data_IF_450320686386
#
_entry.id   IF_450320686386
#
_cell.length_a   1.000
_cell.length_b   1.000
_cell.length_c   1.000
_cell.angle_alpha   90.00
_cell.angle_beta   90.00
_cell.angle_gamma   90.00
#
_symmetry.space_group_name_H-M   'P 1'
#
loop_
_entity.id
_entity.type
_entity.pdbx_description
1 polymer ?
#
# COMPACT_ATOMS: atom_id res chain seq x y z
N UNK A 1 7.38 6.42 -4.62
CA UNK A 1 7.47 6.95 -3.59
C UNK A 1 7.03 7.26 -2.82
N UNK A 2 5.31 6.91 -2.05
CA UNK A 2 4.35 7.54 -2.05
C UNK A 2 4.37 8.38 -0.90
N UNK A 3 6.03 8.50 -0.22
CA UNK A 3 5.91 9.63 0.82
C UNK A 3 4.49 10.45 1.06
N UNK A 4 4.33 11.68 -0.05
CA UNK A 4 3.37 12.73 -0.32
C UNK A 4 2.16 12.19 0.49
N UNK A 5 1.49 11.14 -0.57
CA UNK A 5 0.35 10.05 0.20
C UNK A 5 0.14 9.97 1.48
N UNK A 6 1.36 9.40 1.96
CA UNK A 6 1.38 8.71 3.39
C UNK A 6 1.51 9.98 4.61
N UNK A 7 1.69 11.00 4.16
CA UNK A 7 1.94 12.48 4.72
C UNK A 7 0.38 13.12 4.85
N UNK A 8 0.41 13.02 3.46
CA UNK A 8 -1.40 13.61 3.08
C UNK A 8 -2.68 12.79 4.18
N UNK A 9 -2.54 11.37 3.93
CA UNK A 9 -3.20 10.55 4.74
C UNK A 9 -2.99 10.72 6.44
N UNK A 10 -2.23 10.78 6.56
CA UNK A 10 -1.83 11.20 8.50
C UNK A 10 -1.57 12.65 8.63
N UNK A 11 -2.58 13.62 8.29
CA UNK A 11 -2.50 14.77 8.54
C UNK A 11 -1.30 15.55 8.78
N UNK A 12 0.04 15.09 8.47
CA UNK A 12 1.32 15.70 8.28
C UNK A 12 2.28 16.25 7.28
N UNK A 13 2.47 17.22 7.46
CA UNK A 13 2.88 18.52 6.84
C UNK A 13 4.69 17.86 6.55
N UNK A 14 5.07 17.88 5.47
CA UNK A 14 6.95 17.85 5.08
C UNK A 14 7.49 18.13 6.45
N UNK A 15 7.08 19.63 6.54
CA UNK A 15 7.51 20.28 7.41
C UNK A 15 7.85 19.89 8.77
N UNK A 16 6.63 19.07 9.58
CA UNK A 16 6.40 18.92 10.42
C UNK A 16 7.22 16.64 10.38
N UNK A 17 6.87 16.48 9.30
CA UNK A 17 7.76 15.53 9.21
C UNK A 17 9.46 15.27 9.00
N UNK A 18 9.61 16.52 8.75
CA UNK A 18 11.57 16.98 9.40
C UNK A 18 11.73 17.23 10.66
N UNK A 19 10.80 18.07 11.20
CA UNK A 19 10.86 18.46 12.44
C UNK A 19 11.01 16.72 13.70
N UNK A 20 9.96 15.91 13.17
CA UNK A 20 9.82 14.35 13.60
C UNK A 20 10.99 13.49 13.32
N UNK A 21 11.61 13.45 12.32
CA UNK A 21 12.98 13.24 11.84
C UNK A 21 14.22 13.60 12.11
N UNK A 22 14.26 14.63 13.15
CA UNK A 22 15.25 15.39 13.98
C UNK A 22 16.20 16.29 12.19
N UNK A 23 15.83 15.78 11.60
CA UNK A 23 16.53 16.97 9.73
C UNK A 23 15.83 17.92 9.50
N UNK A 24 16.90 18.51 9.36
CA UNK A 24 16.58 19.90 8.20
C UNK A 24 16.22 19.83 7.20
N UNK A 25 14.86 20.63 7.20
CA UNK A 25 13.53 20.81 6.35
C UNK A 25 14.10 21.10 4.71
N UNK A 26 15.11 21.44 4.28
CA UNK A 26 15.91 21.78 3.47
C UNK A 26 16.58 20.13 2.61
N UNK A 27 17.06 19.07 3.84
CA UNK A 27 17.57 17.97 3.43
C UNK A 27 16.11 16.74 3.14
N UNK A 28 15.00 16.86 3.50
CA UNK A 28 14.04 16.04 3.25
C UNK A 28 13.62 16.25 1.84
N UNK A 29 13.60 16.89 1.22
CA UNK A 29 13.61 16.87 -0.45
C UNK A 29 14.87 15.70 -0.75
N UNK A 30 16.02 15.91 -0.54
CA UNK A 30 16.95 15.17 -0.96
C UNK A 30 17.21 13.86 -0.32
N UNK A 31 16.43 13.77 0.92
CA UNK A 31 16.66 12.38 1.12
C UNK A 31 15.40 11.30 0.72
N UNK A 32 13.85 12.56 0.47
CA UNK A 32 12.83 11.42 -0.70
C UNK A 32 13.56 11.51 -1.80
N UNK A 33 14.58 12.40 -2.80
CA UNK A 33 14.85 11.99 -3.74
C UNK A 33 15.75 10.60 -4.58
N UNK A 34 16.82 10.48 -3.10
CA UNK A 34 18.16 9.58 -3.19
C UNK A 34 17.90 9.08 -1.83
N UNK A 35 16.77 8.51 -1.05
CA UNK A 35 17.01 7.94 0.41
C UNK A 35 18.18 6.52 0.05
N UNK A 36 18.79 6.84 1.76
CA UNK A 36 19.33 5.65 2.13
C UNK A 36 18.70 4.38 3.03
N UNK A 37 19.06 2.94 2.50
CA UNK A 37 18.70 2.40 3.71
C UNK A 37 18.00 2.45 5.06
N UNK A 38 19.05 3.64 5.66
CA UNK A 38 18.49 3.76 7.11
C UNK A 38 18.28 4.92 6.86
N UNK A 39 17.27 5.83 5.69
CA UNK A 39 16.43 6.65 5.51
C UNK A 39 14.99 6.62 5.60
N UNK A 40 15.19 5.08 5.00
CA UNK A 40 14.23 4.49 4.83
C UNK A 40 13.59 3.86 6.23
N UNK A 41 13.94 3.05 6.64
CA UNK A 41 13.51 2.70 8.08
C UNK A 41 13.48 3.99 8.62
N UNK A 42 13.79 4.92 9.11
CA UNK A 42 13.66 5.91 9.86
C UNK A 42 12.01 6.55 9.11
N UNK A 43 12.27 6.67 8.15
CA UNK A 43 10.63 7.07 7.10
C UNK A 43 9.52 6.21 7.37
N UNK A 44 9.77 4.99 7.59
CA UNK A 44 8.75 3.96 7.62
C UNK A 44 8.78 3.75 9.45
N UNK A 45 9.51 4.04 10.43
CA UNK A 45 9.28 3.96 11.81
C UNK A 45 8.52 5.46 11.92
N UNK A 46 8.45 6.82 11.86
CA UNK A 46 8.38 8.10 12.01
C UNK A 46 6.53 8.15 11.23
N UNK A 47 6.68 7.23 10.41
CA UNK A 47 4.92 6.93 9.69
C UNK A 47 4.69 5.64 10.40
N UNK A 48 4.89 5.23 10.91
CA UNK A 48 4.42 3.98 11.61
C UNK A 48 3.65 3.44 9.95
N UNK A 49 4.45 2.77 9.51
CA UNK A 49 4.40 1.56 8.40
C UNK A 49 5.40 0.83 8.12
N UNK A 50 5.29 -0.58 8.03
CA UNK A 50 6.63 -1.00 7.20
C UNK A 50 7.26 -0.04 6.06
N UNK A 51 8.43 -0.78 5.89
CA UNK A 51 9.10 -0.20 4.42
C UNK A 51 8.72 -0.50 3.35
N UNK A 52 8.11 -1.44 2.86
CA UNK A 52 7.29 -1.55 1.68
C UNK A 52 6.02 -0.59 1.41
N UNK A 53 5.27 -0.29 2.33
CA UNK A 53 4.45 0.57 2.02
C UNK A 53 4.53 2.22 2.12
N UNK A 54 6.13 2.49 1.88
CA UNK A 54 6.66 3.53 1.25
C UNK A 54 6.72 3.98 -0.18
N UNK A 55 6.54 2.03 -0.78
CA UNK A 55 6.13 2.24 -2.07
C UNK A 55 5.40 1.90 -3.03
N UNK A 56 4.48 1.06 -2.07
CA UNK A 56 3.18 0.59 -2.31
C UNK A 56 2.12 1.58 -2.66
N UNK A 57 1.40 1.70 -3.73
CA UNK A 57 0.49 2.25 -4.34
C UNK A 57 -0.46 2.78 -3.30
N UNK A 58 -1.11 3.89 -3.25
CA UNK A 58 -2.33 4.11 -2.09
C UNK A 58 -3.33 3.39 -2.46
N UNK A 59 -3.39 2.32 -3.30
CA UNK A 59 -4.73 1.63 -3.16
C UNK A 59 -3.92 0.07 -2.76
N UNK A 60 -2.99 -0.41 -2.49
CA UNK A 60 -1.89 -1.56 -1.98
C UNK A 60 -1.95 -1.11 -0.48
N UNK A 61 -1.90 0.48 0.25
CA UNK A 61 -1.43 0.79 1.15
C UNK A 61 -2.49 0.39 2.08
N UNK A 62 -3.49 0.85 1.95
CA UNK A 62 -4.77 0.30 2.57
C UNK A 62 -5.25 -1.23 2.78
N UNK A 63 -4.42 -1.84 3.51
CA UNK A 63 -4.42 -3.52 3.41
C UNK A 63 -5.48 -3.96 3.15
N UNK A 64 -5.37 -4.85 2.12
CA UNK A 64 -6.73 -5.49 1.62
C UNK A 64 -7.47 -6.19 2.83
N UNK A 65 -8.44 -5.32 2.80
CA UNK A 65 -9.41 -5.62 3.57
C UNK A 65 -10.07 -7.18 3.72
N UNK A 66 -9.95 -7.67 2.72
CA UNK A 66 -10.24 -8.94 2.16
C UNK A 66 -9.18 -9.68 1.13
N UNK A 67 -8.39 -10.28 1.42
CA UNK A 67 -7.90 -10.80 0.27
C UNK A 67 -8.53 -12.42 0.04
N UNK A 68 -9.33 -12.55 -0.80
CA UNK A 68 -9.61 -13.76 -0.93
C UNK A 68 -8.86 -14.98 -2.47
N UNK A 69 -8.09 -15.76 -2.27
CA UNK A 69 -7.55 -16.44 -3.24
C UNK A 69 -8.83 -17.56 -3.87
N UNK A 70 -8.93 -17.96 -4.95
CA UNK A 70 -10.12 -18.46 -5.20
C UNK A 70 -9.21 -19.49 -6.32
N UNK A 71 -8.65 -21.30 -6.03
CA UNK A 71 -8.65 -21.91 -6.87
C UNK A 71 -9.99 -22.89 -7.54
N UNK A 72 -10.27 -22.39 -8.98
CA UNK A 72 -11.32 -23.55 -9.60
C UNK A 72 -10.95 -24.72 -10.52
N UNK A 73 -10.65 -25.32 -10.30
CA UNK A 73 -10.09 -26.59 -11.66
C UNK A 73 -8.54 -25.58 -11.78
N UNK A 74 -8.32 -25.48 -12.87
CA UNK A 74 -6.76 -25.04 -13.29
C UNK A 74 -6.98 -23.29 -13.37
N UNK A 75 -7.79 -23.03 -13.09
CA UNK A 75 -8.02 -21.48 -13.03
C UNK A 75 -7.73 -20.43 -11.47
N UNK A 76 -6.49 -19.54 -11.93
CA UNK A 76 -6.65 -18.97 -10.13
C UNK A 76 -6.95 -17.54 -10.45
N UNK A 77 -8.03 -17.17 -9.40
CA UNK A 77 -8.97 -15.89 -9.22
C UNK A 77 -8.20 -15.59 -7.79
N UNK A 78 -7.68 -14.19 -7.76
CA UNK A 78 -7.34 -13.09 -6.21
C UNK A 78 -8.40 -12.08 -6.49
N UNK A 79 -9.02 -11.66 -5.70
CA UNK A 79 -9.82 -10.97 -4.85
C UNK A 79 -9.17 -9.74 -4.08
N UNK A 80 -9.20 -8.60 -4.12
CA UNK A 80 -9.59 -7.97 -2.95
C UNK A 80 -10.11 -7.15 -2.38
N UNK A 81 -11.54 -7.66 -2.70
CA UNK A 81 -12.93 -6.85 -2.27
C UNK A 81 -14.01 -8.27 -2.42
N UNK A 82 -15.00 -7.59 -1.79
CA UNK A 82 -16.37 -8.19 -1.29
C UNK A 82 -17.16 -8.51 -2.50
N UNK A 83 -17.26 -7.17 -3.64
CA UNK A 83 -17.41 -6.72 -4.81
C UNK A 83 -16.77 -7.63 -6.04
N UNK A 84 -15.19 -7.68 -5.90
CA UNK A 84 -14.82 -8.78 -7.14
C UNK A 84 -15.04 -9.78 -6.88
N UNK A 85 -14.52 -10.33 -5.29
CA UNK A 85 -15.44 -12.27 -5.39
C UNK A 85 -16.35 -12.18 -5.81
N UNK A 86 -17.55 -11.23 -5.63
CA UNK A 86 -18.93 -11.99 -6.18
C UNK A 86 -18.76 -12.04 -7.29
N UNK A 87 -18.04 -10.60 -8.16
CA UNK A 87 -18.18 -11.32 -9.83
C UNK A 87 -16.98 -12.31 -9.95
N UNK A 88 -16.54 -12.67 -9.18
CA UNK A 88 -15.46 -14.15 -9.72
C UNK A 88 -16.56 -15.42 -9.36
N UNK A 89 -16.93 -14.84 -8.75
CA UNK A 89 -18.69 -16.30 -8.19
C UNK A 89 -19.05 -16.54 -9.54
N UNK A 90 -19.78 -15.14 -9.73
CA UNK A 90 -20.96 -15.38 -11.20
C UNK A 90 -20.05 -15.87 -12.21
N UNK A 91 -18.63 -15.31 -12.32
CA UNK A 91 -18.04 -15.83 -13.65
C UNK A 91 -18.18 -17.40 -13.81
N UNK A 92 -17.65 -17.89 -12.63
CA UNK A 92 -17.15 -19.32 -12.11
C UNK A 92 -18.44 -20.31 -12.57
N UNK A 93 -19.50 -20.01 -11.90
CA UNK A 93 -21.22 -20.23 -12.21
C UNK A 93 -21.33 -20.11 -13.22
N UNK A 94 -21.53 -19.05 -14.05
CA UNK A 94 -21.70 -18.94 -15.78
C UNK A 94 -20.77 -19.82 -16.63
N UNK A 95 -19.09 -19.70 -16.28
CA UNK A 95 -18.29 -20.83 -17.01
C UNK A 95 -18.64 -22.55 -16.52
N UNK A 96 -18.98 -22.55 -15.26
CA UNK A 96 -19.14 -23.96 -14.80
C UNK A 96 -20.68 -24.08 -14.69
N UNK A 97 -21.74 -24.20 -15.21
CA UNK A 97 -23.00 -24.56 -14.47
C UNK A 97 -23.23 -25.39 -13.87
N UNK A 98 -22.92 -25.94 -12.23
CA UNK A 98 -23.31 -27.17 -11.82
C UNK A 98 -25.01 -27.39 -12.54
N UNK A 99 -24.98 -28.62 -13.19
CA UNK A 99 -26.21 -29.27 -13.88
C UNK A 99 -26.77 -30.05 -12.52
#
# INVERSE_FOLDING_TARGET
MNIETLLKDKGLTKSAFADLLGVPKQTINSLMKNPTLATLERFAAALDVPVRDLFAEPEEAKGEELTALIQHKSDYYKATSVEELKKIISQIEEKYPSH
#
